data_IF_439302539321
#
_entry.id   IF_439302539321
#
_cell.length_a   1.000
_cell.length_b   1.000
_cell.length_c   1.000
_cell.angle_alpha   90.00
_cell.angle_beta   90.00
_cell.angle_gamma   90.00
#
_symmetry.space_group_name_H-M   'P 1'
#
loop_
_entity.id
_entity.type
_entity.pdbx_description
1 polymer ?
#
# COMPACT_ATOMS: atom_id res chain seq x y z
N UNK A 1 28.93 -18.68 -5.76
CA UNK A 1 27.93 -19.04 -6.87
C UNK A 1 27.98 -18.48 -8.09
N UNK A 2 27.49 -18.75 -9.50
CA UNK A 2 28.11 -18.71 -10.72
C UNK A 2 27.64 -16.76 -10.55
N UNK A 3 28.51 -16.13 -11.14
CA UNK A 3 28.29 -14.84 -11.64
C UNK A 3 27.80 -14.68 -12.88
N UNK A 4 26.68 -14.77 -13.52
CA UNK A 4 26.27 -14.53 -14.90
C UNK A 4 27.16 -13.24 -15.26
N UNK A 5 27.80 -13.45 -16.39
CA UNK A 5 29.18 -12.25 -16.51
C UNK A 5 28.79 -11.96 -18.09
N UNK A 6 27.88 -10.41 -18.27
CA UNK A 6 27.24 -10.10 -19.63
C UNK A 6 28.50 -9.27 -20.27
N UNK A 7 28.87 -9.12 -21.33
CA UNK A 7 29.60 -7.80 -22.02
C UNK A 7 28.98 -7.16 -22.70
N UNK A 8 28.90 -5.78 -22.66
CA UNK A 8 28.05 -4.89 -23.30
C UNK A 8 28.70 -3.69 -24.10
N UNK A 9 29.10 -3.48 -25.26
CA UNK A 9 30.23 -2.76 -25.76
C UNK A 9 30.19 -1.72 -25.94
N UNK A 10 28.67 -1.13 -25.00
CA UNK A 10 28.42 0.70 -25.39
C UNK A 10 26.93 0.52 -24.52
N UNK A 11 26.89 1.26 -23.13
CA UNK A 11 25.67 1.64 -22.32
C UNK A 11 24.39 2.28 -23.48
N UNK A 12 25.21 3.80 -24.56
CA UNK A 12 24.38 4.23 -25.49
C UNK A 12 23.90 3.60 -26.31
N UNK A 13 24.09 1.99 -26.57
CA UNK A 13 23.69 1.28 -27.75
C UNK A 13 22.52 -0.09 -26.77
N UNK A 14 22.71 -0.05 -25.48
CA UNK A 14 21.51 -1.30 -25.34
C UNK A 14 19.95 -1.30 -25.84
N UNK A 15 19.65 -2.14 -26.73
CA UNK A 15 18.59 -2.76 -27.28
C UNK A 15 17.43 -2.40 -26.26
N UNK A 16 16.14 -2.17 -25.97
CA UNK A 16 14.93 -2.25 -25.15
C UNK A 16 15.10 -4.13 -25.15
N UNK A 17 15.20 -4.81 -26.10
CA UNK A 17 15.62 -6.51 -25.42
C UNK A 17 16.66 -6.95 -24.52
N UNK A 18 17.50 -5.81 -25.44
CA UNK A 18 18.55 -5.93 -24.16
C UNK A 18 18.60 -5.70 -22.68
N UNK A 19 17.94 -4.24 -22.67
CA UNK A 19 17.24 -3.91 -21.32
C UNK A 19 17.02 -5.14 -20.54
N UNK A 20 15.66 -5.71 -21.44
CA UNK A 20 14.85 -6.16 -20.73
C UNK A 20 15.44 -7.64 -20.52
N UNK A 21 16.50 -8.74 -21.19
CA UNK A 21 17.58 -9.51 -20.68
C UNK A 21 18.28 -9.59 -19.31
N UNK A 22 18.84 -7.99 -19.44
CA UNK A 22 19.41 -7.84 -17.81
C UNK A 22 18.61 -7.51 -16.26
N UNK A 23 17.30 -6.71 -17.01
CA UNK A 23 16.22 -6.70 -15.91
C UNK A 23 16.06 -8.19 -15.50
N UNK A 24 15.73 -8.89 -16.40
CA UNK A 24 15.48 -10.57 -16.15
C UNK A 24 16.33 -11.33 -15.50
N UNK A 25 17.80 -11.20 -15.80
CA UNK A 25 18.79 -11.77 -15.57
C UNK A 25 18.81 -11.45 -13.46
N UNK A 26 19.03 -9.85 -13.71
CA UNK A 26 19.01 -8.98 -12.29
C UNK A 26 17.93 -9.66 -11.54
N UNK A 27 17.14 -9.89 -11.97
CA UNK A 27 15.55 -10.10 -11.09
C UNK A 27 15.43 -11.85 -10.20
N UNK A 28 16.04 -12.51 -11.28
CA UNK A 28 16.31 -14.02 -11.32
C UNK A 28 17.55 -14.76 -10.00
N UNK A 29 18.71 -14.06 -10.36
CA UNK A 29 19.96 -14.18 -9.82
C UNK A 29 19.78 -12.68 -8.49
N UNK A 30 18.77 -11.92 -8.46
CA UNK A 30 19.23 -10.65 -6.96
C UNK A 30 20.56 -10.04 -7.41
N UNK A 31 21.31 -10.37 -8.29
CA UNK A 31 22.66 -9.19 -8.43
C UNK A 31 23.00 -9.92 -9.50
N UNK A 32 23.44 -9.38 -10.77
CA UNK A 32 24.53 -9.98 -11.77
C UNK A 32 25.68 -9.10 -12.20
N UNK A 33 26.54 -9.53 -12.49
CA UNK A 33 27.70 -8.91 -13.06
C UNK A 33 27.85 -8.13 -14.44
N UNK A 34 28.22 -7.01 -14.81
CA UNK A 34 27.93 -6.69 -16.49
C UNK A 34 30.05 -6.37 -16.50
N UNK A 35 29.98 -6.49 -17.43
CA UNK A 35 31.62 -5.58 -18.23
C UNK A 35 31.39 -4.56 -19.32
N UNK A 36 31.12 -3.69 -18.97
CA UNK A 36 30.36 -2.58 -20.66
C UNK A 36 32.27 -1.37 -20.79
N UNK A 37 32.98 -1.42 -21.56
CA UNK A 37 33.84 -1.53 -22.03
C UNK A 37 35.23 -1.92 -21.06
N UNK A 38 36.06 -1.09 -20.64
CA UNK A 38 37.36 -1.98 -19.70
C UNK A 38 36.81 -1.65 -17.92
N UNK A 39 35.28 -1.31 -17.76
CA UNK A 39 34.74 -1.26 -16.06
C UNK A 39 33.67 -2.12 -16.17
N UNK A 40 33.95 -2.44 -15.07
CA UNK A 40 32.76 -3.63 -14.39
C UNK A 40 31.85 -3.23 -13.56
N UNK A 41 30.31 -3.41 -13.32
CA UNK A 41 29.16 -3.00 -12.59
C UNK A 41 28.85 -4.34 -12.20
N UNK A 42 28.02 -3.81 -11.21
CA UNK A 42 26.95 -4.57 -10.59
C UNK A 42 25.96 -4.13 -10.55
N UNK A 43 24.77 -4.94 -10.71
CA UNK A 43 22.86 -4.36 -11.35
C UNK A 43 22.39 -4.96 -10.44
N UNK A 44 21.78 -4.76 -9.10
CA UNK A 44 21.05 -5.49 -8.38
C UNK A 44 19.13 -5.13 -8.58
N UNK A 45 18.19 -6.24 -8.24
CA UNK A 45 17.25 -5.78 -8.56
C UNK A 45 16.78 -5.85 -6.78
N UNK A 46 15.81 -4.34 -6.72
CA UNK A 46 15.51 -3.68 -5.26
C UNK A 46 14.11 -4.09 -5.02
N UNK A 47 13.43 -5.54 -5.00
CA UNK A 47 12.37 -5.68 -4.83
C UNK A 47 10.72 -4.57 -4.47
N UNK A 48 11.52 -3.93 -3.45
CA UNK A 48 10.96 -3.00 -2.35
C UNK A 48 10.45 -1.83 -3.24
N UNK A 49 11.35 -1.50 -4.34
CA UNK A 49 11.18 -0.65 -5.46
C UNK A 49 10.86 -0.59 -6.98
N UNK A 50 10.45 -1.93 -7.02
CA UNK A 50 10.10 -2.89 -8.30
C UNK A 50 11.65 -1.49 -9.14
N UNK A 51 13.06 -1.75 -8.58
CA UNK A 51 13.95 -0.94 -9.40
C UNK A 51 15.09 -1.61 -9.32
N UNK A 52 16.03 -0.91 -10.34
CA UNK A 52 17.83 -1.60 -10.47
C UNK A 52 18.70 -0.54 -9.65
N UNK A 53 19.71 -1.03 -9.14
CA UNK A 53 20.63 -0.48 -8.67
C UNK A 53 21.64 -0.92 -9.15
N UNK A 54 22.72 0.32 -9.83
CA UNK A 54 24.09 -0.37 -10.28
C UNK A 54 25.43 0.69 -9.99
N UNK A 55 26.17 -0.32 -9.68
CA UNK A 55 26.83 -0.33 -8.49
C UNK A 55 28.30 -0.38 -9.27
N UNK A 56 29.24 0.69 -9.56
CA UNK A 56 30.79 0.51 -10.09
C UNK A 56 31.79 -0.64 -9.44
N UNK A 57 31.69 -1.40 -10.28
CA UNK A 57 32.79 -2.62 -9.14
C UNK A 57 34.53 -1.90 -8.90
N UNK A 58 34.84 -1.54 -7.78
CA UNK A 58 35.88 -0.55 -7.88
C UNK A 58 36.85 -1.54 -8.07
N UNK A 59 37.95 -1.05 -8.74
CA UNK A 59 39.67 -1.57 -8.72
C UNK A 59 40.61 -1.20 -7.91
N UNK A 60 41.73 -1.39 -7.93
CA UNK A 60 42.40 -1.25 -7.12
C UNK A 60 43.08 0.48 -7.19
N UNK A 61 44.66 0.78 -6.07
CA UNK A 61 44.77 2.30 -6.22
C UNK A 61 44.64 3.08 -7.60
N UNK A 62 45.22 2.52 -8.61
CA UNK A 62 45.34 2.91 -9.63
C UNK A 62 44.39 3.67 -10.71
N UNK A 63 43.15 2.76 -10.28
CA UNK A 63 41.58 3.43 -10.98
C UNK A 63 41.05 4.69 -9.94
N UNK A 64 41.11 4.95 -8.58
CA UNK A 64 41.54 6.11 -8.08
C UNK A 64 42.00 7.14 -8.54
N UNK A 65 43.76 7.51 -8.87
CA UNK A 65 44.64 8.07 -8.98
C UNK A 65 44.40 8.21 -10.36
N UNK A 66 43.61 7.65 -11.85
CA UNK A 66 43.22 8.37 -12.96
C UNK A 66 42.39 8.97 -13.49
N UNK A 67 41.13 8.95 -12.12
CA UNK A 67 39.97 9.71 -12.26
C UNK A 67 38.77 8.59 -12.77
N UNK A 68 38.83 7.30 -13.15
CA UNK A 68 38.23 6.41 -13.39
C UNK A 68 37.26 6.36 -12.91
N UNK A 69 37.09 5.92 -11.91
CA UNK A 69 35.96 5.99 -10.47
C UNK A 69 34.77 7.16 -11.02
N UNK A 70 35.01 8.08 -11.42
CA UNK A 70 34.27 9.23 -11.38
C UNK A 70 33.51 9.16 -12.81
N UNK A 71 34.02 8.15 -13.91
CA UNK A 71 33.52 8.00 -15.16
C UNK A 71 33.08 6.63 -15.49
N UNK A 72 33.08 5.92 -14.03
CA UNK A 72 32.40 4.57 -13.90
C UNK A 72 30.80 4.63 -13.33
N UNK A 73 30.97 6.08 -12.32
CA UNK A 73 29.89 6.48 -11.24
C UNK A 73 28.64 6.93 -12.43
N UNK A 74 29.51 7.86 -13.74
CA UNK A 74 28.32 8.13 -14.97
C UNK A 74 27.52 7.16 -15.07
N UNK A 75 28.72 6.26 -15.64
CA UNK A 75 28.34 4.93 -16.68
C UNK A 75 26.97 4.39 -15.65
N UNK A 76 27.61 4.10 -14.48
CA UNK A 76 26.42 3.23 -13.48
C UNK A 76 25.03 4.15 -13.26
N UNK A 77 25.20 5.23 -13.24
CA UNK A 77 23.73 6.22 -13.27
C UNK A 77 23.07 6.03 -14.82
N UNK A 78 24.02 6.30 -15.78
CA UNK A 78 23.51 6.07 -17.02
C UNK A 78 22.67 4.85 -17.85
N UNK A 79 23.22 3.79 -16.64
CA UNK A 79 22.89 2.39 -17.36
C UNK A 79 21.60 2.20 -16.31
N UNK A 80 21.46 2.45 -14.99
CA UNK A 80 20.43 2.82 -13.82
C UNK A 80 19.15 3.19 -14.24
N UNK A 81 19.25 4.17 -15.52
CA UNK A 81 18.28 5.15 -15.86
C UNK A 81 17.28 4.19 -17.22
N UNK A 82 18.61 3.18 -17.61
CA UNK A 82 18.25 2.22 -18.69
C UNK A 82 17.31 1.70 -18.00
N UNK A 83 17.30 1.00 -17.09
CA UNK A 83 16.91 0.08 -16.33
C UNK A 83 15.74 0.36 -15.87
N UNK A 84 15.43 1.62 -15.65
CA UNK A 84 14.72 2.15 -14.33
C UNK A 84 13.76 3.27 -15.30
N UNK A 85 13.74 2.99 -16.71
CA UNK A 85 12.83 3.75 -17.42
C UNK A 85 13.07 5.34 -17.31
N UNK A 86 14.52 6.11 -17.22
CA UNK A 86 14.78 7.20 -17.19
C UNK A 86 15.12 7.53 -15.89
N UNK A 87 14.73 7.07 -14.72
CA UNK A 87 15.21 7.27 -13.70
C UNK A 87 16.30 6.64 -12.88
N UNK A 88 17.22 7.63 -11.90
CA UNK A 88 17.92 6.97 -11.23
C UNK A 88 17.56 6.18 -9.89
N UNK A 89 18.15 5.34 -9.59
CA UNK A 89 18.26 4.64 -8.19
C UNK A 89 18.00 5.18 -7.51
N UNK A 90 18.54 7.05 -7.00
CA UNK A 90 18.15 7.32 -5.31
C UNK A 90 16.94 8.11 -5.83
N UNK A 91 16.67 8.67 -7.52
CA UNK A 91 15.42 9.15 -7.44
C UNK A 91 14.36 7.67 -7.20
N UNK A 92 14.34 6.57 -7.78
CA UNK A 92 13.44 5.98 -7.70
C UNK A 92 13.25 5.70 -6.01
N UNK A 93 14.39 5.58 -5.30
CA UNK A 93 13.71 5.55 -3.20
C UNK A 93 13.54 6.52 -3.27
N UNK A 94 13.49 8.04 -3.57
CA UNK A 94 12.97 8.96 -2.76
C UNK A 94 11.04 9.16 -3.78
N UNK A 95 11.25 8.76 -4.75
CA UNK A 95 9.26 8.46 -4.94
C UNK A 95 9.05 7.50 -4.27
N UNK A 96 9.48 6.63 -4.05
CA UNK A 96 9.01 5.46 -3.06
C UNK A 96 8.48 6.12 -1.68
N UNK A 97 9.63 6.80 -1.22
CA UNK A 97 8.97 7.58 -0.25
C UNK A 97 8.00 8.29 0.11
N UNK A 98 7.85 9.14 -0.95
CA UNK A 98 6.79 10.54 -1.07
C UNK A 98 5.63 9.42 -1.08
N UNK A 99 5.46 8.32 -2.07
CA UNK A 99 4.30 7.64 -2.29
C UNK A 99 3.76 7.17 -1.40
N UNK A 100 4.55 6.45 -0.32
CA UNK A 100 4.46 5.77 1.79
C UNK A 100 3.78 6.98 2.35
N UNK A 101 5.03 8.37 2.13
CA UNK A 101 4.19 9.20 3.08
C UNK A 101 2.91 10.13 2.87
N UNK A 102 2.70 10.18 1.53
CA UNK A 102 1.27 10.56 0.24
C UNK A 102 0.04 9.71 0.85
N UNK A 103 0.24 8.12 0.41
CA UNK A 103 -0.68 7.21 0.96
C UNK A 103 -0.56 6.92 2.81
N UNK A 104 -0.05 7.63 3.58
CA UNK A 104 -0.04 8.05 5.27
C UNK A 104 -0.55 9.03 5.31
N UNK A 105 -0.78 10.11 4.79
CA UNK A 105 -1.32 11.34 4.33
C UNK A 105 -2.84 11.18 4.39
N UNK A 106 -3.16 10.63 3.01
CA UNK A 106 -4.45 10.55 2.44
C UNK A 106 -5.31 9.73 3.94
N UNK A 107 -4.61 8.35 4.16
CA UNK A 107 -4.89 7.34 5.37
C UNK A 107 -5.27 8.45 6.77
N UNK A 108 -4.55 9.64 6.82
CA UNK A 108 -4.77 10.37 8.19
C UNK A 108 -5.54 10.81 7.88
N UNK A 109 -6.31 11.85 6.66
CA UNK A 109 -7.32 12.63 6.49
C UNK A 109 -8.46 11.53 6.06
N UNK A 110 -8.77 10.88 5.79
CA UNK A 110 -9.72 9.68 5.38
C UNK A 110 -10.25 9.08 6.90
N UNK A 111 -9.36 8.70 7.75
CA UNK A 111 -9.36 8.58 9.53
C UNK A 111 -10.60 9.81 10.05
N UNK A 112 -10.14 10.66 10.14
CA UNK A 112 -10.46 12.03 10.49
C UNK A 112 -11.64 12.27 10.04
N UNK A 113 -12.08 12.29 8.75
CA UNK A 113 -13.05 12.06 8.30
C UNK A 113 -14.37 11.15 8.54
N UNK A 114 -13.93 10.15 8.83
CA UNK A 114 -14.52 8.95 9.25
C UNK A 114 -14.95 8.77 10.42
N UNK A 115 -13.75 9.26 11.55
CA UNK A 115 -14.57 9.53 12.58
C UNK A 115 -15.42 11.01 13.24
N UNK A 116 -15.05 11.80 12.38
CA UNK A 116 -16.18 12.96 12.51
C UNK A 116 -17.36 12.25 11.91
N UNK A 117 -17.53 11.37 10.98
CA UNK A 117 -19.25 11.07 10.52
C UNK A 117 -19.49 10.30 11.78
N UNK A 118 -18.68 8.86 12.06
CA UNK A 118 -18.86 8.50 13.48
C UNK A 118 -19.80 8.87 14.35
N UNK A 119 -18.65 9.98 15.29
CA UNK A 119 -18.92 10.61 16.27
C UNK A 119 -20.20 11.61 15.68
N UNK A 120 -20.63 11.65 15.19
CA UNK A 120 -22.07 12.46 14.15
C UNK A 120 -23.30 11.54 13.96
N UNK A 121 -23.06 10.15 14.22
CA UNK A 121 -24.49 9.40 13.85
C UNK A 121 -24.16 8.45 15.15
N UNK A 122 -23.41 8.73 16.38
CA UNK A 122 -23.71 8.00 17.50
C UNK A 122 -25.28 8.32 17.90
N UNK A 123 -26.19 7.31 18.61
CA UNK A 123 -27.09 7.40 19.54
C UNK A 123 -27.04 6.42 20.62
N UNK A 124 -27.57 6.26 21.69
CA UNK A 124 -28.39 5.38 22.46
C UNK A 124 -29.18 4.43 22.20
N UNK A 125 -29.28 2.89 21.81
CA UNK A 125 -30.25 2.01 21.29
C UNK A 125 -30.97 2.15 22.40
N UNK A 126 -32.44 2.21 21.66
CA UNK A 126 -34.08 1.59 21.89
C UNK A 126 -34.60 0.48 21.62
N UNK A 127 -34.70 -0.52 22.00
CA UNK A 127 -35.78 -1.52 21.47
C UNK A 127 -37.24 -1.24 21.15
N UNK A 128 -37.30 -0.10 21.96
CA UNK A 128 -39.05 -0.05 21.82
C UNK A 128 -39.57 1.55 20.58
N UNK A 129 -37.95 1.76 20.26
CA UNK A 129 -37.74 2.92 18.81
C UNK A 129 -37.94 2.02 17.83
N UNK A 130 -37.23 1.00 18.17
CA UNK A 130 -37.34 0.30 16.42
C UNK A 130 -37.69 -0.89 16.45
N UNK A 131 -39.11 -0.89 17.34
CA UNK A 131 -40.07 -2.11 17.41
C UNK A 131 -39.03 -3.46 16.88
N UNK A 132 -38.08 -3.55 17.59
CA UNK A 132 -37.59 -4.95 17.17
C UNK A 132 -36.97 -5.59 18.95
N UNK A 133 -36.86 -6.52 18.91
CA UNK A 133 -36.20 -7.84 20.04
C UNK A 133 -34.79 -6.75 20.53
N UNK A 134 -34.41 -6.62 21.69
CA UNK A 134 -32.82 -6.19 22.87
C UNK A 134 -31.85 -7.55 21.58
N UNK A 135 -32.28 -8.82 21.66
CA UNK A 135 -31.03 -9.81 20.78
C UNK A 135 -30.40 -8.96 19.52
N UNK A 136 -31.48 -8.06 18.90
CA UNK A 136 -31.03 -7.68 17.51
C UNK A 136 -30.10 -6.11 17.28
N UNK A 137 -29.84 -5.66 18.91
CA UNK A 137 -29.07 -4.53 19.35
C UNK A 137 -27.72 -5.10 19.79
N UNK A 138 -27.44 -6.69 19.60
CA UNK A 138 -26.27 -6.89 19.66
C UNK A 138 -25.11 -6.28 19.41
N UNK A 139 -23.81 -5.92 19.01
CA UNK A 139 -22.99 -5.80 18.63
C UNK A 139 -22.10 -6.73 18.13
N UNK A 140 -21.81 -7.29 16.71
CA UNK A 140 -21.25 -8.02 16.47
C UNK A 140 -19.80 -8.31 16.76
N UNK A 141 -19.14 -7.07 17.31
CA UNK A 141 -17.89 -7.61 18.06
C UNK A 141 -18.14 -6.92 19.37
N UNK A 142 -18.90 -6.81 20.57
CA UNK A 142 -18.62 -6.67 21.61
C UNK A 142 -19.53 -8.10 22.24
N UNK A 143 -20.06 -8.48 21.63
CA UNK A 143 -21.53 -9.51 21.48
C UNK A 143 -22.12 -8.99 22.65
N UNK A 144 -22.75 -7.49 22.85
CA UNK A 144 -23.32 -7.03 23.91
C UNK A 144 -24.28 -6.01 23.39
N UNK A 145 -25.15 -5.45 23.94
CA UNK A 145 -25.99 -4.04 23.72
C UNK A 145 -25.28 -3.24 23.86
N UNK A 146 -25.03 -2.17 22.89
CA UNK A 146 -24.05 -1.13 23.32
C UNK A 146 -24.76 0.18 24.11
N UNK A 147 -24.06 1.00 25.14
CA UNK A 147 -24.44 2.01 25.69
C UNK A 147 -25.23 3.26 24.94
N UNK A 148 -23.92 3.38 23.80
CA UNK A 148 -23.54 4.07 22.41
C UNK A 148 -23.34 3.42 21.40
N UNK A 149 -24.18 3.31 20.37
CA UNK A 149 -24.12 2.40 19.23
C UNK A 149 -23.76 3.64 17.73
N UNK A 150 -23.97 3.21 16.83
CA UNK A 150 -23.78 3.25 15.06
C UNK A 150 -23.82 2.36 14.57
N UNK A 151 -24.92 3.00 13.73
CA UNK A 151 -25.45 1.81 12.29
C UNK A 151 -23.98 1.80 11.17
N UNK A 152 -23.93 0.71 11.13
CA UNK A 152 -22.52 0.42 9.75
C UNK A 152 -22.96 -0.19 8.82
N UNK A 153 -23.20 -0.44 7.26
CA UNK A 153 -23.29 -1.47 6.65
C UNK A 153 -22.84 -2.68 6.62
N UNK A 154 -23.09 -3.43 6.10
CA UNK A 154 -22.27 -4.69 6.50
C UNK A 154 -21.21 -5.03 5.23
N UNK A 155 -21.45 -4.33 3.96
CA UNK A 155 -20.34 -3.84 3.13
C UNK A 155 -20.80 -2.65 2.14
N UNK A 156 -20.11 -2.25 1.48
CA UNK A 156 -20.54 -0.84 0.40
C UNK A 156 -21.84 -0.93 0.11
N UNK A 157 -22.28 -1.95 -0.65
CA UNK A 157 -23.49 -2.60 -1.47
C UNK A 157 -24.41 -3.01 -0.76
N UNK A 158 -24.23 -3.27 0.67
CA UNK A 158 -25.55 -4.17 1.33
C UNK A 158 -26.40 -3.11 2.30
N UNK A 159 -27.87 -3.69 1.14
CA UNK A 159 -28.82 -3.10 2.38
C UNK A 159 -29.05 -3.23 3.56
N UNK A 160 -28.11 -4.46 4.06
CA UNK A 160 -28.67 -4.43 5.61
C UNK A 160 -27.38 -3.85 6.50
N UNK A 161 -27.39 -3.09 7.31
CA UNK A 161 -26.66 -2.67 8.30
C UNK A 161 -26.85 -3.22 9.70
N UNK A 162 -25.92 -3.47 10.61
CA UNK A 162 -25.72 -3.66 11.58
C UNK A 162 -25.48 -2.86 12.78
N UNK A 163 -25.67 -2.58 13.75
CA UNK A 163 -25.66 -1.86 15.51
C UNK A 163 -24.13 -2.16 15.77
N UNK A 164 -23.05 -1.13 15.77
CA UNK A 164 -21.79 -1.56 16.44
C UNK A 164 -21.17 -0.46 17.53
N UNK A 165 -21.13 -1.54 18.93
CA UNK A 165 -20.31 -0.36 19.95
C UNK A 165 -19.41 0.66 19.56
N UNK A 166 -19.64 2.18 19.80
CA UNK A 166 -18.54 3.16 19.69
C UNK A 166 -17.21 2.92 19.57
N UNK A 167 -17.60 2.34 20.84
CA UNK A 167 -15.61 2.48 21.30
C UNK A 167 -14.87 1.44 20.63
N UNK A 168 -15.76 -0.01 20.02
CA UNK A 168 -15.40 -1.17 19.48
C UNK A 168 -15.13 -0.85 17.77
N UNK A 169 -15.90 0.15 17.47
CA UNK A 169 -15.73 0.97 15.96
C UNK A 169 -14.75 1.85 15.85
N UNK A 170 -14.68 2.37 16.77
CA UNK A 170 -13.28 3.22 17.01
C UNK A 170 -12.42 3.00 17.26
N UNK A 171 -11.76 2.08 17.77
CA UNK A 171 -10.59 1.04 18.18
C UNK A 171 -10.54 0.37 16.56
N UNK A 172 -11.32 -0.20 16.13
CA UNK A 172 -11.13 -0.63 14.53
C UNK A 172 -10.46 0.08 13.77
N UNK A 173 -11.12 1.22 13.92
CA UNK A 173 -10.98 2.17 12.49
C UNK A 173 -9.65 2.51 13.14
N UNK A 174 -9.24 3.34 14.11
CA UNK A 174 -7.69 3.69 14.25
C UNK A 174 -6.92 2.37 14.05
N UNK A 175 -6.70 1.27 14.46
CA UNK A 175 -5.86 0.46 13.92
C UNK A 175 -5.83 0.19 12.65
N UNK A 176 -6.63 0.30 11.58
CA UNK A 176 -6.73 0.26 10.49
C UNK A 176 -7.50 -0.88 10.11
N UNK A 177 -8.49 -1.49 11.22
CA UNK A 177 -8.95 -2.53 10.97
C UNK A 177 -10.08 -2.64 9.62
N UNK A 178 -10.16 -4.09 9.15
CA UNK A 178 -11.54 -4.24 8.01
C UNK A 178 -12.74 -4.17 8.11
N UNK A 179 -13.78 -4.12 7.95
CA UNK A 179 -15.20 -4.81 8.57
C UNK A 179 -15.35 -5.81 9.08
N UNK A 180 -15.62 -6.55 9.63
CA UNK A 180 -15.39 -7.81 10.70
C UNK A 180 -16.74 -8.58 9.88
N UNK A 181 -17.47 -8.57 8.86
CA UNK A 181 -18.21 -9.21 8.01
C UNK A 181 -17.30 -9.49 6.35
N UNK A 182 -17.59 -8.24 5.88
CA UNK A 182 -17.29 -8.42 4.49
C UNK A 182 -15.90 -8.29 4.45
N UNK A 183 -15.26 -8.01 4.96
CA UNK A 183 -13.64 -7.87 5.20
C UNK A 183 -13.16 -6.49 4.44
N UNK A 184 -14.12 -5.41 4.10
CA UNK A 184 -13.62 -4.56 3.22
C UNK A 184 -13.01 -2.95 4.14
N UNK A 185 -12.48 -2.50 3.27
CA UNK A 185 -12.03 -1.02 4.06
C UNK A 185 -13.47 -0.02 4.54
N UNK A 186 -13.33 0.19 6.03
CA UNK A 186 -14.57 0.73 6.38
C UNK A 186 -14.66 2.06 5.93
N UNK A 187 -15.63 2.27 5.38
CA UNK A 187 -15.72 3.95 4.18
C UNK A 187 -16.92 4.63 5.22
N UNK A 188 -16.58 6.26 4.94
CA UNK A 188 -17.64 7.18 5.47
C UNK A 188 -19.28 6.60 5.23
N UNK A 189 -19.14 6.27 3.79
CA UNK A 189 -20.54 5.78 3.19
C UNK A 189 -21.14 4.68 3.64
N UNK A 190 -20.30 3.71 4.65
CA UNK A 190 -20.88 2.77 5.65
C UNK A 190 -21.28 3.11 6.67
N UNK A 191 -21.17 3.99 7.26
CA UNK A 191 -21.58 4.90 8.35
C UNK A 191 -22.95 5.35 8.08
N UNK A 192 -23.67 5.09 8.87
CA UNK A 192 -25.46 5.15 8.92
C UNK A 192 -25.71 5.91 10.17
N UNK A 193 -26.66 6.82 9.77
CA UNK A 193 -27.59 7.82 10.68
C UNK A 193 -28.46 6.47 11.21
N UNK A 194 -29.27 7.32 12.47
CA UNK A 194 -29.68 6.26 13.43
C UNK A 194 -31.52 6.31 12.04
N UNK A 195 -31.49 7.22 11.55
CA UNK A 195 -32.90 7.27 10.94
C UNK A 195 -32.93 6.77 9.48
N UNK A 196 -31.54 6.43 8.92
CA UNK A 196 -31.00 5.67 7.65
C UNK A 196 -31.17 4.15 7.88
N UNK A 197 -31.62 3.91 8.95
CA UNK A 197 -31.67 2.54 9.37
C UNK A 197 -33.07 2.30 10.08
N UNK A 198 -33.74 1.06 9.99
CA UNK A 198 -35.01 0.40 9.90
C UNK A 198 -35.08 -0.52 10.44
N UNK A 199 -35.66 -1.49 11.49
CA UNK A 199 -35.57 -2.86 11.24
C UNK A 199 -36.84 -3.41 10.49
N UNK A 200 -36.70 -4.39 9.05
CA UNK A 200 -37.42 -5.06 8.98
C UNK A 200 -37.95 -6.35 9.45
N UNK A 201 -39.02 -6.48 9.88
CA UNK A 201 -39.63 -7.89 10.59
C UNK A 201 -39.72 -8.99 9.57
N UNK A 202 -39.65 -8.86 8.37
CA UNK A 202 -40.03 -9.90 7.59
C UNK A 202 -38.29 -10.14 7.29
N UNK A 203 -37.66 -9.38 7.23
CA UNK A 203 -35.97 -9.79 7.29
C UNK A 203 -35.35 -10.10 8.56
N UNK A 204 -35.73 -10.00 9.57
CA UNK A 204 -34.95 -10.07 10.59
C UNK A 204 -34.06 -9.30 10.52
N UNK A 205 -34.08 -8.02 10.16
CA UNK A 205 -32.75 -7.41 9.96
C UNK A 205 -32.94 -6.09 9.88
N UNK A 206 -31.73 -5.13 10.25
CA UNK A 206 -31.59 -3.43 10.01
C UNK A 206 -31.62 -3.44 9.11
N UNK A 207 -32.41 -2.96 7.69
CA UNK A 207 -32.42 -2.33 6.69
C UNK A 207 -31.98 -1.06 6.28
N UNK A 208 -31.12 -0.69 5.50
CA UNK A 208 -30.70 0.68 5.29
C UNK A 208 -31.99 1.11 4.05
N UNK A 209 -32.48 2.41 4.19
CA UNK A 209 -33.07 3.62 3.63
C UNK A 209 -32.92 3.82 2.17
#
# INVERSE_FOLDING_TARGET
MPVTTLSIPSISQLSPAGVQSLQDAARLESGIRISIGSGQYSVHYVQLLDGFSVEPVRGGLLDRLLGREHRMERRAVALERQLNGGVDFLSSVNNYFQSVMAEHRENKTSNKILMEKINSCLFRPDSNHFSCPESFLTCPITLDTPETGVFMRNSRGAEICSLYDKDALVQLVETGGAHPLSREPITESMIMRKDECHFDTKREAFCCK
#
